data_IF_550464871836
#
_entry.id   IF_550464871836
#
_cell.length_a   1.000
_cell.length_b   1.000
_cell.length_c   1.000
_cell.angle_alpha   90.00
_cell.angle_beta   90.00
_cell.angle_gamma   90.00
#
_symmetry.space_group_name_H-M   'P 1'
#
loop_
_entity.id
_entity.type
_entity.pdbx_description
1 polymer ?
#
# COMPACT_ATOMS: atom_id res chain seq x y z
N UNK A 1 -4.55 10.38 20.01
CA UNK A 1 -4.79 9.55 18.77
C UNK A 1 -5.86 9.28 18.48
N UNK A 2 -6.63 10.11 16.98
CA UNK A 2 -7.63 10.51 16.43
C UNK A 2 -7.73 8.99 15.40
N UNK A 3 -8.74 8.30 15.03
CA UNK A 3 -8.76 7.63 13.46
C UNK A 3 -9.76 8.77 13.24
N UNK A 4 -9.73 8.72 11.37
CA UNK A 4 -10.00 9.89 11.01
C UNK A 4 -11.55 9.21 10.50
N UNK A 5 -12.52 10.04 10.38
CA UNK A 5 -14.09 9.53 10.08
C UNK A 5 -14.95 8.88 11.22
N UNK A 6 -14.00 8.84 12.49
CA UNK A 6 -14.15 8.26 13.73
C UNK A 6 -14.47 8.97 14.69
N UNK A 7 -14.03 9.86 14.45
CA UNK A 7 -14.35 11.08 15.56
C UNK A 7 -15.05 12.47 15.20
N UNK A 8 -15.89 13.44 15.76
CA UNK A 8 -15.67 14.39 15.52
C UNK A 8 -14.86 15.74 16.04
N UNK A 9 -15.01 16.65 15.03
CA UNK A 9 -13.77 17.80 15.16
C UNK A 9 -14.05 18.55 16.40
N UNK A 10 -14.95 18.27 16.93
CA UNK A 10 -15.64 19.18 18.28
C UNK A 10 -14.76 18.67 19.57
N UNK A 11 -14.82 16.64 19.10
CA UNK A 11 -14.17 16.24 20.33
C UNK A 11 -12.78 15.97 20.15
N UNK A 12 -12.31 16.82 19.30
CA UNK A 12 -10.66 16.44 18.40
C UNK A 12 -10.39 17.63 19.38
N UNK A 13 -10.93 18.64 19.72
CA UNK A 13 -10.66 19.98 19.90
C UNK A 13 -10.62 19.89 21.60
N UNK A 14 -11.21 19.36 21.72
CA UNK A 14 -10.75 19.23 23.42
C UNK A 14 -9.55 18.36 23.72
N UNK A 15 -9.21 18.12 23.26
CA UNK A 15 -7.69 17.10 23.37
C UNK A 15 -6.45 18.78 23.28
N UNK A 16 -6.98 19.70 22.38
CA UNK A 16 -5.74 20.74 21.86
C UNK A 16 -4.88 20.91 22.74
N UNK A 17 -4.79 21.30 24.00
CA UNK A 17 -3.76 20.87 25.13
C UNK A 17 -2.51 20.15 25.26
N UNK A 18 -2.74 18.65 24.10
CA UNK A 18 -2.13 17.76 24.48
C UNK A 18 -1.42 17.51 22.76
N UNK A 19 -0.29 16.42 22.42
CA UNK A 19 0.15 15.62 21.20
C UNK A 19 -1.10 14.99 20.35
N UNK A 20 -1.61 15.77 19.01
CA UNK A 20 -2.70 14.86 18.74
C UNK A 20 -1.98 14.30 17.55
N UNK A 21 -1.89 13.08 17.22
CA UNK A 21 -1.70 12.21 16.11
C UNK A 21 -3.10 11.66 15.44
N UNK A 22 -2.75 11.77 14.01
CA UNK A 22 -3.95 11.17 12.88
C UNK A 22 -3.82 10.38 12.21
N UNK A 23 -4.56 8.99 12.35
CA UNK A 23 -4.60 8.20 11.29
C UNK A 23 -5.55 7.72 10.49
N UNK A 24 -5.18 7.42 9.25
CA UNK A 24 -6.14 7.58 8.33
C UNK A 24 -6.14 6.35 7.93
N UNK A 25 -7.09 5.50 7.16
CA UNK A 25 -7.46 3.96 6.80
C UNK A 25 -7.37 4.28 5.37
N UNK A 26 -6.28 4.69 4.67
CA UNK A 26 -6.40 4.98 2.98
C UNK A 26 -6.63 3.93 2.20
N UNK A 27 -6.63 2.70 2.94
CA UNK A 27 -6.92 1.54 1.86
C UNK A 27 -8.20 1.12 1.52
N UNK A 28 -8.00 1.03 0.27
CA UNK A 28 -9.75 1.43 -0.27
C UNK A 28 -10.09 -0.68 -0.72
N UNK A 29 -10.24 -1.31 0.52
CA UNK A 29 -10.85 -2.33 -0.03
C UNK A 29 -11.70 -2.85 -0.54
N UNK A 30 -11.43 -3.71 -1.57
CA UNK A 30 -12.45 -4.28 -2.48
C UNK A 30 -12.87 -5.49 -1.80
N UNK A 31 -14.20 -6.21 -2.28
CA UNK A 31 -14.86 -7.50 -1.84
C UNK A 31 -13.88 -8.57 -2.18
N UNK A 32 -13.53 -8.48 -3.81
CA UNK A 32 -11.94 -9.44 -4.18
C UNK A 32 -11.43 -8.80 -4.92
N UNK A 33 -9.87 -9.15 -5.00
CA UNK A 33 -8.98 -8.74 -5.45
C UNK A 33 -8.89 -8.82 -7.28
N UNK A 34 -10.39 -8.56 -8.03
CA UNK A 34 -10.39 -8.88 -8.64
C UNK A 34 -11.36 -7.52 -9.26
N UNK A 35 -12.03 -7.29 -8.17
CA UNK A 35 -12.39 -5.45 -8.66
C UNK A 35 -11.57 -4.09 -8.80
N UNK A 36 -9.81 -4.63 -8.23
CA UNK A 36 -9.14 -3.41 -8.74
C UNK A 36 -8.86 -3.49 -9.74
N UNK A 37 -9.22 -4.20 -11.14
CA UNK A 37 -9.30 -4.13 -12.17
C UNK A 37 -10.40 -2.80 -12.94
N UNK A 38 -11.57 -2.00 -12.10
CA UNK A 38 -11.59 -1.13 -12.51
C UNK A 38 -11.13 0.08 -12.04
N UNK A 39 -10.52 0.21 -11.49
CA UNK A 39 -9.22 1.22 -10.71
C UNK A 39 -7.47 0.81 -10.85
N UNK A 40 -6.58 0.29 -11.51
CA UNK A 40 -5.26 -0.06 -10.79
C UNK A 40 -4.93 1.19 -10.18
N UNK A 41 -5.14 2.09 -10.19
CA UNK A 41 -3.97 3.10 -9.55
C UNK A 41 -5.47 4.50 -8.88
N UNK A 42 -4.98 4.54 -7.78
CA UNK A 42 -5.85 5.30 -7.03
C UNK A 42 -5.06 6.37 -6.11
N UNK A 43 -6.15 7.20 -5.77
CA UNK A 43 -5.39 8.33 -4.49
C UNK A 43 -5.31 7.13 -3.37
N UNK A 44 -3.94 7.43 -2.33
CA UNK A 44 -3.99 6.65 -1.29
C UNK A 44 -4.04 7.82 -0.10
N UNK A 45 -3.33 8.86 -0.16
CA UNK A 45 -3.21 10.17 0.99
C UNK A 45 -2.37 11.41 0.69
N UNK A 46 -2.74 12.00 1.13
CA UNK A 46 -1.93 13.29 0.69
C UNK A 46 -1.40 14.23 2.60
N UNK A 47 -2.10 13.13 3.51
CA UNK A 47 -2.34 13.36 5.13
C UNK A 47 -0.94 13.79 5.73
N UNK A 48 0.47 13.45 4.97
CA UNK A 48 1.69 13.57 5.55
C UNK A 48 2.19 15.29 5.27
N UNK A 49 1.40 15.75 4.09
CA UNK A 49 1.81 16.92 3.63
C UNK A 49 1.08 17.72 4.43
N UNK A 50 -0.42 17.61 5.19
CA UNK A 50 -1.18 18.25 5.69
C UNK A 50 -2.01 18.29 7.35
N UNK A 51 -1.37 17.29 7.69
CA UNK A 51 -1.87 17.15 8.85
C UNK A 51 -1.68 18.35 10.40
N UNK A 52 -0.79 18.99 9.84
CA UNK A 52 0.13 20.26 10.76
C UNK A 52 -1.00 21.77 10.49
N UNK A 53 -1.30 21.42 9.16
CA UNK A 53 -2.42 22.28 9.19
C UNK A 53 -3.59 22.50 9.75
N UNK A 54 -3.91 20.91 10.25
CA UNK A 54 -4.89 20.63 10.91
C UNK A 54 -4.77 20.42 12.32
N UNK A 55 -3.81 21.14 12.87
CA UNK A 55 -3.38 20.92 13.84
C UNK A 55 -3.26 19.67 15.27
N UNK A 56 -2.73 19.03 13.97
CA UNK A 56 -1.96 17.70 14.45
C UNK A 56 -0.25 17.82 14.51
N UNK A 57 0.56 17.15 15.63
CA UNK A 57 1.64 16.95 16.15
C UNK A 57 2.04 15.55 15.27
N UNK A 58 1.23 15.01 14.73
CA UNK A 58 1.88 13.55 13.84
C UNK A 58 0.72 12.72 12.99
N UNK A 59 0.81 11.68 12.74
CA UNK A 59 0.43 10.87 11.22
C UNK A 59 0.35 9.26 11.38
N UNK A 60 -0.33 8.81 10.52
CA UNK A 60 0.08 7.51 10.36
C UNK A 60 -1.33 6.68 9.64
N UNK A 61 -1.24 6.18 8.95
CA UNK A 61 -2.28 4.52 8.28
C UNK A 61 -1.74 3.31 8.98
N UNK A 62 -2.81 2.57 8.29
CA UNK A 62 -2.97 1.46 8.26
C UNK A 62 -2.06 0.41 7.19
N UNK A 63 -1.00 1.41 6.53
CA UNK A 63 -0.40 0.67 5.51
C UNK A 63 -1.71 0.18 4.40
N UNK A 64 -0.83 -0.40 3.12
CA UNK A 64 -1.95 -1.28 1.93
C UNK A 64 -2.67 -2.25 2.86
N UNK A 65 -2.74 -2.66 4.03
CA UNK A 65 -3.95 -3.38 3.97
C UNK A 65 -4.91 -3.19 4.67
N UNK A 66 -4.98 -1.93 5.62
CA UNK A 66 -6.16 -1.51 6.49
C UNK A 66 -6.39 -1.59 7.55
N UNK A 67 -7.30 -1.73 8.34
CA UNK A 67 -7.94 -1.42 9.68
C UNK A 67 -8.66 -2.94 9.68
N UNK A 68 -9.05 -3.74 8.55
CA UNK A 68 -9.20 -5.04 9.07
C UNK A 68 -8.81 -6.13 8.97
N UNK A 69 -8.81 -7.46 9.86
CA UNK A 69 -8.29 -8.47 9.80
C UNK A 69 -9.84 -9.29 9.50
N UNK A 70 -9.11 -10.47 8.42
CA UNK A 70 -9.49 -11.60 8.53
C UNK A 70 -9.24 -12.87 8.57
N UNK A 71 -9.25 -13.85 9.58
CA UNK A 71 -8.54 -15.58 9.79
C UNK A 71 -8.87 -15.37 8.81
N UNK A 72 -8.17 -16.36 8.21
CA UNK A 72 -7.88 -16.90 7.04
C UNK A 72 -8.51 -16.57 5.96
N UNK A 73 -8.35 -17.36 4.29
CA UNK A 73 -8.88 -16.71 3.27
C UNK A 73 -9.09 -17.97 2.33
N UNK A 74 -10.08 -17.84 1.66
CA UNK A 74 -10.62 -18.58 0.02
C UNK A 74 -9.30 -19.03 -0.78
N UNK A 75 -9.17 -19.96 -1.49
CA UNK A 75 -8.40 -19.98 -2.52
C UNK A 75 -8.27 -19.23 -2.98
N UNK A 76 -6.66 -18.26 -3.42
CA UNK A 76 -6.61 -16.97 -4.18
C UNK A 76 -6.66 -17.21 -5.63
N UNK A 77 -8.02 -17.25 -6.12
CA UNK A 77 -8.38 -16.79 -7.74
C UNK A 77 -7.68 -15.93 -8.74
N UNK A 78 -7.24 -14.63 -7.52
CA UNK A 78 -6.63 -13.36 -8.47
C UNK A 78 -5.73 -13.36 -6.87
N UNK A 79 -4.08 -12.75 -7.51
CA UNK A 79 -3.22 -12.48 -6.72
C UNK A 79 -3.22 -10.91 -6.96
N UNK A 80 -3.00 -10.00 -5.88
CA UNK A 80 -3.02 -8.82 -5.62
C UNK A 80 -1.85 -8.04 -5.17
N UNK A 81 -0.71 -7.18 -5.55
CA UNK A 81 0.06 -6.65 -4.78
C UNK A 81 -0.35 -5.17 -4.39
N UNK A 82 0.14 -4.27 -3.38
CA UNK A 82 -0.46 -3.59 -3.32
C UNK A 82 0.81 -2.43 -2.75
N UNK A 83 1.10 -1.52 -4.07
CA UNK A 83 2.28 -0.84 -4.41
C UNK A 83 2.19 0.89 -4.06
N UNK A 84 2.33 1.56 -3.31
CA UNK A 84 2.22 2.53 -2.91
C UNK A 84 3.54 3.59 -3.92
N UNK A 85 3.66 4.63 -4.23
CA UNK A 85 3.79 5.63 -4.42
C UNK A 85 3.92 7.06 -4.87
N UNK A 86 4.54 8.25 -4.17
CA UNK A 86 4.70 9.25 -4.13
C UNK A 86 4.78 10.09 -5.83
N UNK A 87 3.79 10.93 -5.98
CA UNK A 87 3.78 11.71 -7.42
C UNK A 87 4.80 13.05 -6.92
N UNK A 88 4.90 13.97 -8.18
CA UNK A 88 5.62 15.10 -8.07
C UNK A 88 4.72 16.39 -7.43
N UNK A 89 3.25 15.84 -7.18
CA UNK A 89 2.28 16.88 -6.24
C UNK A 89 2.91 16.04 -4.81
N UNK A 90 3.70 15.56 -4.24
CA UNK A 90 3.36 15.42 -3.06
C UNK A 90 2.45 14.35 -2.44
N UNK A 91 1.65 13.83 -3.38
CA UNK A 91 0.20 13.12 -3.14
C UNK A 91 0.92 11.22 -3.13
N UNK A 92 0.83 10.57 -2.07
CA UNK A 92 0.81 9.01 -2.17
C UNK A 92 -0.24 8.43 -3.15
N UNK A 93 0.16 7.73 -3.87
CA UNK A 93 -0.88 7.05 -4.90
C UNK A 93 -0.21 5.77 -4.31
N UNK A 94 -1.49 4.43 -4.62
CA UNK A 94 -1.29 2.78 -4.23
C UNK A 94 -1.74 2.74 -5.80
N UNK A 95 -0.92 1.53 -6.40
CA UNK A 95 -1.30 0.45 -7.70
C UNK A 95 -1.79 -0.66 -6.92
N UNK A 96 -2.52 -1.14 -7.52
CA UNK A 96 -2.94 -2.39 -7.58
C UNK A 96 -2.31 -3.56 -9.37
N UNK A 97 -1.27 -3.76 -8.92
CA UNK A 97 -0.81 -5.39 -9.93
C UNK A 97 -1.55 -6.80 -9.75
N UNK A 98 -2.13 -7.26 -10.35
CA UNK A 98 -2.79 -8.48 -10.72
C UNK A 98 -2.46 -9.09 -11.52
N UNK A 99 -2.91 -10.67 -10.98
CA UNK A 99 -2.55 -11.87 -12.03
C UNK A 99 -3.08 -11.37 -12.85
N UNK A 100 -3.46 -12.77 -14.25
CA UNK A 100 -4.11 -12.61 -14.96
C UNK A 100 -5.21 -13.25 -14.88
N UNK A 101 -6.24 -12.70 -15.33
CA UNK A 101 -8.03 -12.81 -15.41
C UNK A 101 -7.95 -14.23 -15.14
N UNK A 102 -9.09 -14.90 -14.66
CA UNK A 102 -9.57 -16.01 -14.24
C UNK A 102 -10.62 -16.41 -13.47
N UNK A 103 -11.16 -18.01 -14.01
CA UNK A 103 -12.48 -18.56 -13.43
C UNK A 103 -12.19 -19.37 -12.62
N UNK A 104 -11.02 -19.94 -12.21
CA UNK A 104 -10.94 -20.88 -11.41
C UNK A 104 -9.64 -20.82 -11.08
N UNK A 105 -9.16 -21.21 -9.71
CA UNK A 105 -7.93 -21.00 -9.26
C UNK A 105 -6.74 -21.56 -9.56
N UNK A 106 -5.77 -21.38 -9.56
CA UNK A 106 -4.16 -21.77 -9.82
C UNK A 106 -3.44 -21.66 -9.03
N UNK A 107 -2.20 -22.47 -9.03
CA UNK A 107 -0.51 -22.23 -8.40
C UNK A 107 -0.91 -20.77 -7.78
N UNK A 108 -0.52 -20.51 -6.55
CA UNK A 108 0.06 -19.55 -5.89
C UNK A 108 1.21 -18.89 -6.70
N UNK A 109 2.72 -19.72 -7.07
CA UNK A 109 2.85 -19.08 -7.88
C UNK A 109 3.18 -18.51 -8.89
N UNK A 110 2.36 -18.99 -10.05
CA UNK A 110 1.66 -18.62 -11.10
C UNK A 110 0.98 -17.16 -11.23
N UNK A 111 0.26 -16.96 -10.36
CA UNK A 111 -0.78 -15.66 -9.89
C UNK A 111 0.25 -14.79 -9.31
N UNK A 112 1.70 -14.88 -8.85
CA UNK A 112 2.47 -13.95 -8.59
C UNK A 112 3.66 -13.48 -9.75
N UNK A 113 3.47 -14.90 -10.15
CA UNK A 113 4.69 -14.25 -11.68
C UNK A 113 4.33 -13.57 -12.52
N UNK A 114 3.06 -13.23 -12.29
CA UNK A 114 2.09 -12.64 -13.57
C UNK A 114 1.68 -11.18 -13.04
N UNK A 115 1.41 -11.18 -11.31
CA UNK A 115 1.72 -9.71 -10.63
C UNK A 115 2.83 -8.86 -10.80
N UNK A 116 4.18 -9.71 -10.93
CA UNK A 116 4.92 -9.18 -10.27
C UNK A 116 5.33 -9.26 -11.77
N UNK A 117 5.26 -9.72 -12.96
CA UNK A 117 5.79 -9.19 -14.47
C UNK A 117 4.94 -7.34 -14.31
N UNK A 118 4.00 -7.77 -14.18
CA UNK A 118 3.04 -6.04 -14.53
C UNK A 118 3.97 -4.96 -13.72
N UNK A 119 4.11 -5.78 -12.15
CA UNK A 119 5.02 -4.46 -11.27
C UNK A 119 6.47 -4.13 -11.91
N UNK A 120 7.40 -5.15 -12.41
CA UNK A 120 8.65 -4.92 -13.27
C UNK A 120 8.75 -3.87 -14.45
N UNK A 121 7.12 -4.01 -15.03
CA UNK A 121 6.80 -3.16 -15.95
C UNK A 121 6.76 -1.78 -15.76
N UNK A 122 5.90 -1.38 -14.45
CA UNK A 122 5.60 -0.51 -13.88
C UNK A 122 7.16 0.45 -13.24
N UNK A 123 8.19 -0.68 -12.75
CA UNK A 123 9.13 -0.11 -12.24
C UNK A 123 10.14 0.02 -13.15
N UNK A 124 10.07 -0.14 -14.50
CA UNK A 124 11.00 0.10 -15.73
C UNK A 124 10.48 1.51 -16.14
N UNK A 125 9.11 2.15 -15.81
CA UNK A 125 8.83 3.46 -16.21
C UNK A 125 9.22 4.74 -14.96
N UNK A 126 9.79 3.66 -13.80
CA UNK A 126 10.06 4.44 -12.31
C UNK A 126 11.13 4.24 -11.67
N UNK A 127 12.49 4.06 -12.10
CA UNK A 127 14.03 3.10 -12.00
C UNK A 127 14.68 4.07 -10.50
N UNK A 128 13.80 5.09 -10.21
CA UNK A 128 13.89 5.53 -9.17
C UNK A 128 13.77 5.17 -8.16
N UNK A 129 12.41 4.21 -7.85
CA UNK A 129 11.75 3.79 -7.38
C UNK A 129 12.85 2.51 -5.90
N UNK A 130 13.47 2.13 -7.16
CA UNK A 130 14.18 0.67 -6.89
C UNK A 130 15.75 1.34 -5.83
N UNK A 131 16.14 2.89 -5.82
CA UNK A 131 16.90 3.83 -5.19
C UNK A 131 16.69 3.87 -3.68
N UNK A 132 15.40 3.69 -3.30
CA UNK A 132 15.17 3.55 -1.57
C UNK A 132 14.55 2.67 -1.14
N UNK A 133 13.95 1.84 -2.27
CA UNK A 133 12.98 0.81 -1.79
C UNK A 133 13.89 -0.58 -1.76
N UNK A 134 14.36 -1.30 -0.12
CA UNK A 134 14.76 -2.45 -0.66
C UNK A 134 13.83 -3.42 -1.13
N UNK A 135 13.19 -3.13 -0.50
CA UNK A 135 11.92 -3.93 -0.58
C UNK A 135 11.20 -4.65 -1.78
N UNK A 136 11.43 -3.99 -3.05
CA UNK A 136 10.95 -4.10 -4.17
C UNK A 136 12.09 -4.13 -4.70
N UNK A 137 13.49 -4.07 -4.73
CA UNK A 137 14.68 -4.77 -5.49
C UNK A 137 14.77 -6.67 -4.93
N UNK A 138 14.44 -6.52 -4.10
CA UNK A 138 13.68 -8.16 -3.05
C UNK A 138 12.82 -8.75 -4.29
N UNK A 139 11.89 -7.84 -4.13
CA UNK A 139 10.51 -8.79 -4.99
C UNK A 139 10.94 -9.16 -6.37
N UNK A 140 11.64 -7.92 -6.81
CA UNK A 140 12.55 -8.49 -8.52
C UNK A 140 13.37 -9.10 -8.10
N UNK A 141 14.63 -9.18 -7.66
CA UNK A 141 14.88 -10.69 -7.32
C UNK A 141 14.36 -11.80 -6.98
N UNK A 142 13.29 -12.01 -6.39
CA UNK A 142 12.77 -13.11 -6.28
C UNK A 142 11.99 -13.52 -7.49
N UNK A 143 11.62 -12.85 -8.38
CA UNK A 143 11.26 -12.92 -9.77
C UNK A 143 12.36 -13.41 -10.30
N UNK A 144 12.82 -12.35 -10.89
CA UNK A 144 14.26 -13.09 -11.69
C UNK A 144 14.69 -14.82 -10.96
N UNK A 145 14.37 -14.66 -9.64
CA UNK A 145 14.88 -16.35 -9.47
C UNK A 145 14.08 -17.27 -9.54
N UNK A 146 13.18 -17.23 -10.53
CA UNK A 146 12.05 -18.11 -10.82
C UNK A 146 10.34 -18.16 -9.48
N UNK A 147 10.42 -17.04 -9.15
CA UNK A 147 9.34 -16.86 -8.34
C UNK A 147 9.25 -17.99 -7.03
N UNK A 148 10.09 -18.53 -6.55
CA UNK A 148 9.94 -19.55 -5.49
C UNK A 148 9.18 -18.91 -4.55
N UNK A 149 8.48 -18.35 -3.84
CA UNK A 149 7.94 -17.66 -2.54
C UNK A 149 6.55 -17.66 -2.53
N UNK A 150 5.83 -17.00 -1.15
CA UNK A 150 4.98 -17.13 -1.17
C UNK A 150 3.72 -15.89 -0.78
N UNK A 151 2.89 -15.83 -1.14
CA UNK A 151 2.09 -14.63 -1.23
C UNK A 151 1.90 -13.97 -0.02
N UNK A 152 2.05 -14.61 1.38
CA UNK A 152 2.11 -13.81 2.75
C UNK A 152 3.89 -13.14 2.83
N UNK A 153 4.99 -13.60 1.96
CA UNK A 153 6.35 -12.93 1.65
C UNK A 153 5.48 -12.11 0.98
N UNK A 154 5.36 -12.28 -0.05
CA UNK A 154 5.64 -10.62 -0.91
C UNK A 154 4.32 -10.00 0.03
N UNK A 155 3.36 -10.43 0.63
CA UNK A 155 2.75 -8.84 1.21
C UNK A 155 3.16 -8.57 2.48
N UNK A 156 4.37 -9.14 2.95
CA UNK A 156 5.20 -8.43 3.98
C UNK A 156 5.91 -7.56 3.15
N UNK A 157 7.06 -7.88 1.78
CA UNK A 157 7.37 -7.08 1.26
C UNK A 157 6.98 -5.94 0.79
N UNK A 158 5.31 -6.10 0.77
CA UNK A 158 4.54 -4.56 0.21
C UNK A 158 4.07 -3.63 1.32
N UNK A 159 3.94 -4.10 2.49
CA UNK A 159 4.01 -3.70 3.51
C UNK A 159 5.14 -2.85 3.98
N UNK A 160 6.45 -3.78 3.90
CA UNK A 160 7.89 -2.91 4.47
C UNK A 160 7.96 -2.01 2.93
N UNK A 161 7.80 -1.91 1.95
CA UNK A 161 7.93 -0.82 0.95
C UNK A 161 7.48 -0.32 1.22
N UNK A 162 5.88 -0.29 1.75
CA UNK A 162 5.13 1.54 2.21
C UNK A 162 5.59 1.92 2.96
N UNK A 163 6.46 1.23 4.13
CA UNK A 163 7.14 1.70 5.49
C UNK A 163 8.52 2.63 4.66
N UNK A 164 9.07 2.24 3.82
CA UNK A 164 10.55 2.46 3.53
C UNK A 164 9.56 4.06 2.51
N UNK A 165 8.95 4.20 1.94
CA UNK A 165 8.33 4.91 1.16
C UNK A 165 7.89 6.12 2.37
N UNK A 166 7.24 5.72 3.55
CA UNK A 166 6.65 7.03 4.69
C UNK A 166 7.89 7.46 5.60
N UNK A 167 9.09 6.54 5.26
CA UNK A 167 10.02 7.34 6.39
C UNK A 167 10.87 8.27 4.70
N UNK A 168 10.94 7.91 3.48
CA UNK A 168 11.29 8.76 2.68
C UNK A 168 10.94 9.74 2.09
N UNK A 169 9.42 9.97 2.25
CA UNK A 169 8.62 11.12 2.49
C UNK A 169 8.69 11.93 3.70
N UNK A 170 8.74 11.28 5.07
CA UNK A 170 9.27 12.30 5.75
C UNK A 170 10.82 12.90 5.91
N UNK A 171 11.63 12.33 5.39
CA UNK A 171 12.92 12.21 5.38
C UNK A 171 13.58 13.66 4.32
N UNK A 172 12.57 13.91 3.38
CA UNK A 172 12.72 14.28 2.27
C UNK A 172 12.32 16.06 2.32
N UNK A 173 11.43 16.36 3.59
CA UNK A 173 10.99 17.82 4.29
C UNK A 173 12.01 18.32 4.47
#
# INVERSE_FOLDING_TARGET
>A
MFIEHSSSTIYQDQFSAFERVLIDDCFNRKSTNREYRAQLEEFFTDLHVHYERRGFQGYGDFSVVGDYFAEGGGQAITAALHITFDKPTLEIYIRHFLSEERKVADEVPILLEEAISELESFIRTKPEILMWSKSLNEVLEIYQGGCKTSLAYIKKLSIAHHFELMHKVATNK
#
